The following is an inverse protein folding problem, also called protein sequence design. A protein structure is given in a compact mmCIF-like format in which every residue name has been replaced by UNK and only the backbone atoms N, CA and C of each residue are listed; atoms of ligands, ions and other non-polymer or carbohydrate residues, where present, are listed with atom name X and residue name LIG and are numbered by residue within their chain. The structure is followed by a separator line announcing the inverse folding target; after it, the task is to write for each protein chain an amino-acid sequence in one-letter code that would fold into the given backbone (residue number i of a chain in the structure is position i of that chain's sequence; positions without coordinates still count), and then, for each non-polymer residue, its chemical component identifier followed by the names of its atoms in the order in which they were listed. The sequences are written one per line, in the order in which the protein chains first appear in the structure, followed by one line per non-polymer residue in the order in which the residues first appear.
data_IF_989769740848
#
_entry.id   IF_989769740848
#
_cell.length_a   1.000
_cell.length_b   1.000
_cell.length_c   1.000
_cell.angle_alpha   90.00
_cell.angle_beta   90.00
_cell.angle_gamma   90.00
#
_symmetry.space_group_name_H-M   'P 1'
#
loop_
_entity.id
_entity.type
_entity.pdbx_description
1 polymer ?
#
# COMPACT_ATOMS: atom_id res chain seq x y z
N UNK A 1 12.06 10.39 -17.82
CA UNK A 1 12.23 12.15 -18.30
C UNK A 1 12.66 12.80 -17.66
N UNK A 2 13.81 13.22 -18.10
CA UNK A 2 14.94 13.86 -17.22
C UNK A 2 16.26 14.44 -18.11
N UNK A 3 16.44 13.40 -18.46
CA UNK A 3 17.96 13.18 -19.50
C UNK A 3 17.35 14.65 -20.62
N UNK A 4 16.96 14.21 -21.13
CA UNK A 4 15.73 15.07 -22.66
C UNK A 4 16.07 16.57 -22.36
N UNK A 5 15.33 17.12 -20.78
CA UNK A 5 15.18 18.27 -20.57
C UNK A 5 16.35 18.89 -20.47
N UNK A 6 17.34 18.31 -20.26
CA UNK A 6 18.74 18.63 -19.61
C UNK A 6 19.40 18.83 -20.81
N UNK A 7 19.57 18.57 -21.84
CA UNK A 7 20.01 18.38 -23.16
C UNK A 7 19.36 19.31 -23.97
N UNK A 8 18.84 20.39 -23.37
CA UNK A 8 18.82 21.16 -24.74
C UNK A 8 19.84 21.19 -25.98
N UNK A 9 18.92 22.03 -26.98
CA UNK A 9 20.20 22.49 -28.23
C UNK A 9 21.30 22.76 -28.34
N UNK A 10 21.99 23.68 -27.17
CA UNK A 10 22.83 24.37 -27.02
C UNK A 10 23.36 23.66 -25.96
N UNK A 11 24.87 22.89 -26.17
CA UNK A 11 25.47 22.65 -25.03
C UNK A 11 26.05 23.24 -23.57
N UNK A 12 25.56 24.60 -23.89
CA UNK A 12 25.74 25.68 -22.89
C UNK A 12 24.41 25.63 -21.36
N UNK A 13 23.23 24.73 -21.95
CA UNK A 13 22.22 24.47 -20.96
C UNK A 13 22.11 23.22 -20.48
N UNK A 14 23.32 22.46 -20.65
CA UNK A 14 23.58 21.00 -19.68
C UNK A 14 23.80 20.81 -18.23
N UNK A 15 22.77 21.35 -17.44
CA UNK A 15 21.90 21.69 -16.23
C UNK A 15 21.50 20.08 -15.72
N UNK A 16 22.92 19.36 -15.00
CA UNK A 16 22.60 18.03 -14.10
C UNK A 16 21.80 17.99 -12.74
N UNK A 17 20.77 17.83 -12.55
CA UNK A 17 19.88 18.20 -11.72
C UNK A 17 20.98 17.49 -10.61
N UNK A 18 20.94 18.33 -9.34
CA UNK A 18 21.81 17.32 -8.42
C UNK A 18 21.04 17.87 -7.25
N UNK A 19 20.22 16.66 -6.82
CA UNK A 19 19.01 16.97 -5.53
C UNK A 19 20.23 17.10 -4.53
N UNK A 20 19.38 18.43 -3.73
CA UNK A 20 19.60 18.52 -2.33
C UNK A 20 19.36 17.78 -1.26
N UNK A 21 19.59 18.02 -0.28
CA UNK A 21 19.41 17.49 1.14
C UNK A 21 17.52 17.76 1.63
N UNK A 22 16.93 18.60 0.75
CA UNK A 22 15.79 19.24 1.17
C UNK A 22 14.89 18.50 -0.10
N UNK A 23 15.20 17.92 -0.84
CA UNK A 23 14.58 16.49 -2.26
C UNK A 23 14.39 15.19 -1.49
N UNK A 24 15.51 15.16 -0.82
CA UNK A 24 15.81 13.28 -0.17
C UNK A 24 14.44 13.40 1.25
N UNK A 25 14.56 14.99 2.15
CA UNK A 25 14.06 15.09 2.98
C UNK A 25 12.04 14.71 2.91
N UNK A 26 12.46 15.22 1.59
CA UNK A 26 10.39 15.67 1.39
C UNK A 26 10.41 13.94 0.47
N UNK A 27 11.27 13.54 -0.08
CA UNK A 27 10.96 12.01 -0.34
C UNK A 27 10.60 11.43 0.94
N UNK A 28 11.87 11.11 1.97
CA UNK A 28 11.66 10.15 3.26
C UNK A 28 10.42 10.29 3.75
N UNK A 29 10.08 11.87 3.44
CA UNK A 29 8.72 12.73 4.37
C UNK A 29 7.67 12.15 3.73
N UNK A 30 7.46 11.99 2.71
CA UNK A 30 5.98 11.28 2.11
C UNK A 30 5.80 10.18 2.12
N UNK A 31 6.56 9.07 2.25
CA UNK A 31 6.78 7.66 2.78
C UNK A 31 6.27 7.66 4.39
N UNK A 32 7.36 8.49 5.04
CA UNK A 32 6.88 8.44 6.73
C UNK A 32 5.32 8.83 7.15
N UNK A 33 5.32 10.34 6.14
CA UNK A 33 3.85 10.68 6.24
C UNK A 33 2.67 9.41 5.52
N UNK A 34 2.72 8.77 4.70
CA UNK A 34 1.87 7.48 4.23
C UNK A 34 1.87 6.73 5.32
N UNK A 35 2.81 6.15 6.01
CA UNK A 35 2.84 4.96 6.81
C UNK A 35 2.22 5.21 8.11
N UNK A 36 2.55 6.81 8.95
CA UNK A 36 1.55 7.41 9.80
C UNK A 36 0.31 6.78 9.69
N UNK A 37 -0.40 7.61 8.32
CA UNK A 37 -1.95 7.80 8.15
C UNK A 37 -1.90 6.01 8.03
N UNK A 38 -1.62 5.03 7.62
CA UNK A 38 -1.68 4.14 6.99
C UNK A 38 -1.75 3.29 9.28
N UNK A 39 -0.58 3.27 9.38
CA UNK A 39 -0.68 2.37 10.76
C UNK A 39 -1.88 3.21 11.80
N UNK A 40 -2.00 4.56 11.65
CA UNK A 40 -3.23 4.79 12.04
C UNK A 40 -4.86 4.24 11.91
N UNK A 41 -4.53 4.31 10.66
CA UNK A 41 -5.63 3.38 9.64
C UNK A 41 -5.53 2.21 10.40
N UNK A 42 -4.96 1.21 10.43
CA UNK A 42 -5.32 -0.12 10.67
C UNK A 42 -5.44 -0.29 12.34
N UNK A 43 -4.87 0.69 13.11
CA UNK A 43 -5.04 0.94 14.51
C UNK A 43 -6.79 1.00 14.91
N UNK A 44 -6.57 1.86 14.30
CA UNK A 44 -8.21 2.62 14.36
C UNK A 44 -9.55 1.83 13.69
N UNK A 45 -9.36 1.29 12.47
CA UNK A 45 -10.55 0.01 11.94
C UNK A 45 -9.96 -0.97 11.70
N UNK A 46 -11.09 -1.88 11.51
CA UNK A 46 -10.94 -2.97 11.02
C UNK A 46 -10.65 -3.31 9.71
N UNK A 47 -9.27 -4.25 9.92
CA UNK A 47 -8.48 -4.70 8.72
C UNK A 47 -9.07 -5.22 7.85
N UNK A 48 -9.76 -6.09 8.06
CA UNK A 48 -10.42 -7.04 7.06
C UNK A 48 -12.18 -6.57 7.10
N UNK A 49 -12.37 -6.83 5.73
CA UNK A 49 -14.26 -6.70 5.56
C UNK A 49 -14.81 -7.64 6.09
N UNK A 50 -15.51 -7.52 7.70
CA UNK A 50 -16.06 -8.30 8.12
C UNK A 50 -17.66 -8.83 7.36
N UNK A 51 -18.02 -7.90 6.35
CA UNK A 51 -19.36 -8.19 5.34
C UNK A 51 -18.71 -9.51 4.97
N UNK A 52 -18.29 -9.73 3.94
CA UNK A 52 -17.03 -11.26 3.10
C UNK A 52 -16.75 -12.24 4.43
N UNK A 53 -16.04 -11.71 5.17
CA UNK A 53 -15.39 -12.65 5.88
C UNK A 53 -16.27 -13.59 6.50
N UNK A 54 -17.49 -12.92 7.27
CA UNK A 54 -18.81 -13.79 7.56
C UNK A 54 -19.46 -14.52 6.56
N UNK A 55 -19.55 -14.30 5.42
CA UNK A 55 -20.56 -14.53 4.11
C UNK A 55 -19.41 -16.57 3.95
N UNK A 56 -18.17 -16.02 3.57
CA UNK A 56 -16.88 -17.13 3.55
C UNK A 56 -16.88 -18.07 4.23
N UNK A 57 -17.04 -17.56 5.82
CA UNK A 57 -16.92 -18.48 7.10
C UNK A 57 -18.27 -19.49 7.10
N UNK A 58 -18.83 -18.77 6.79
CA UNK A 58 -20.46 -20.10 6.89
C UNK A 58 -20.51 -20.64 5.85
N UNK A 59 -19.64 -20.72 4.37
CA UNK A 59 -19.58 -21.23 3.47
C UNK A 59 -18.77 -22.43 3.85
N UNK A 60 -17.30 -21.88 3.87
CA UNK A 60 -16.05 -22.34 3.57
C UNK A 60 -15.76 -23.04 4.99
N UNK A 61 -16.39 -22.83 6.31
CA UNK A 61 -15.25 -22.82 7.59
C UNK A 61 -15.69 -24.79 7.61
N UNK A 62 -14.59 -25.43 8.29
CA UNK A 62 -14.37 -26.54 8.78
C UNK A 62 -15.25 -27.18 9.33
N UNK A 63 -15.70 -25.92 10.41
CA UNK A 63 -16.91 -26.50 11.70
C UNK A 63 -18.16 -26.62 10.65
N UNK A 64 -18.46 -26.25 9.64
CA UNK A 64 -20.16 -26.33 8.94
C UNK A 64 -19.81 -27.71 8.23
N UNK A 65 -18.52 -27.88 7.46
CA UNK A 65 -18.07 -29.20 6.89
C UNK A 65 -18.56 -30.25 8.20
N UNK A 66 -17.90 -30.20 9.20
CA UNK A 66 -17.97 -31.15 10.45
C UNK A 66 -19.24 -31.43 10.58
N UNK A 67 -19.91 -30.55 11.70
CA UNK A 67 -21.38 -30.18 11.79
C UNK A 67 -22.09 -30.94 10.40
N UNK A 68 -21.97 -30.91 9.20
CA UNK A 68 -23.08 -30.94 8.36
C UNK A 68 -22.75 -33.14 8.14
N UNK A 69 -21.14 -33.54 8.72
CA UNK A 69 -20.88 -35.08 8.59
C UNK A 69 -21.64 -35.53 9.84
N UNK A 70 -21.33 -35.17 10.57
CA UNK A 70 -21.33 -35.73 11.98
C UNK A 70 -23.35 -35.72 12.06
N UNK A 71 -24.01 -34.70 11.35
CA UNK A 71 -25.81 -35.48 11.41
C UNK A 71 -25.95 -36.20 10.59
N UNK A 72 -25.06 -36.98 9.88
CA UNK A 72 -25.23 -37.98 8.65
C UNK A 72 -24.86 -39.62 9.22
N UNK A 73 -24.74 -39.54 10.93
CA UNK A 73 -24.80 -41.07 11.14
C UNK A 73 -25.21 -40.43 12.38
#
# INVERSE_FOLDING_TARGET
MVIDLSRGHLPSSWTMFSPTFVDVAIFIGTIGFFFVLFLLYARTFPVIAQAELKSILKSSGENYKKLRGDNHE
#
